data_IF_514211856873
#
_entry.id   IF_514211856873
#
_cell.length_a   1.000
_cell.length_b   1.000
_cell.length_c   1.000
_cell.angle_alpha   90.00
_cell.angle_beta   90.00
_cell.angle_gamma   90.00
#
_symmetry.space_group_name_H-M   'P 1'
#
loop_
_entity.id
_entity.type
_entity.pdbx_description
1 polymer ?
#
# COMPACT_ATOMS: atom_id res chain seq x y z
N UNK A 1 -21.15 21.99 38.19
CA UNK A 1 -20.23 20.78 38.03
C UNK A 1 -20.49 20.36 36.28
N UNK A 2 -19.41 20.83 35.80
CA UNK A 2 -20.08 20.12 33.83
C UNK A 2 -19.76 18.77 34.05
N UNK A 3 -20.71 18.18 33.17
CA UNK A 3 -21.05 17.26 32.73
C UNK A 3 -20.05 16.65 31.88
N UNK A 4 -19.41 15.79 32.01
CA UNK A 4 -18.87 14.96 30.55
C UNK A 4 -19.23 14.43 29.96
N UNK A 5 -19.37 14.97 28.76
CA UNK A 5 -20.33 14.37 27.58
C UNK A 5 -18.98 13.86 26.67
N UNK A 6 -19.15 12.22 27.18
CA UNK A 6 -18.36 11.39 26.16
C UNK A 6 -18.71 11.58 24.75
N UNK A 7 -19.95 11.67 24.08
CA UNK A 7 -20.55 11.81 23.25
C UNK A 7 -19.73 13.04 22.04
N UNK A 8 -19.97 14.68 23.04
CA UNK A 8 -19.74 15.56 22.36
C UNK A 8 -18.11 16.30 22.04
N UNK A 9 -17.48 15.68 23.18
CA UNK A 9 -16.00 15.71 23.63
C UNK A 9 -14.75 15.68 22.17
N UNK A 10 -14.96 14.95 21.28
CA UNK A 10 -14.42 14.18 20.11
C UNK A 10 -14.37 14.25 18.90
N UNK A 11 -15.97 13.91 19.00
CA UNK A 11 -16.08 13.47 17.22
C UNK A 11 -15.38 14.58 16.31
N UNK A 12 -15.43 15.75 16.79
CA UNK A 12 -14.54 16.97 15.62
C UNK A 12 -12.92 17.38 16.02
N UNK A 13 -12.50 15.99 16.81
CA UNK A 13 -10.81 16.37 17.17
C UNK A 13 -10.67 15.09 16.89
N UNK A 14 -10.72 14.14 16.39
CA UNK A 14 -10.43 12.57 16.14
C UNK A 14 -10.70 12.53 14.81
N UNK A 15 -9.69 12.95 13.65
CA UNK A 15 -9.85 12.56 12.64
C UNK A 15 -9.60 10.95 12.14
N UNK A 16 -10.88 10.30 12.07
CA UNK A 16 -10.86 8.51 11.53
C UNK A 16 -9.56 8.43 10.94
N UNK A 17 -9.01 7.98 11.25
CA UNK A 17 -7.99 7.03 10.34
C UNK A 17 -8.69 5.99 9.62
N UNK A 18 -8.70 5.63 8.25
CA UNK A 18 -9.78 4.67 8.02
C UNK A 18 -8.69 3.77 7.57
N UNK A 19 -7.40 3.95 6.91
CA UNK A 19 -6.30 3.05 6.90
C UNK A 19 -5.52 2.77 7.24
N UNK A 20 -4.93 1.80 7.95
CA UNK A 20 -4.34 1.16 9.10
C UNK A 20 -3.28 0.10 8.09
N UNK A 21 -1.64 -0.41 8.07
CA UNK A 21 -1.81 -0.90 8.40
C UNK A 21 0.07 -0.99 8.93
N UNK A 22 0.60 -2.27 9.15
CA UNK A 22 1.78 -2.02 9.35
C UNK A 22 3.63 -1.96 8.55
N UNK A 23 4.15 -1.32 9.15
CA UNK A 23 5.40 -1.23 8.33
C UNK A 23 6.18 -2.47 8.25
N UNK A 24 6.38 -2.89 7.20
CA UNK A 24 7.09 -3.45 6.85
C UNK A 24 8.77 -3.88 6.84
N UNK A 25 8.81 -2.44 7.00
CA UNK A 25 10.49 -2.65 6.91
C UNK A 25 10.33 -2.80 8.77
N UNK A 26 9.89 -2.88 9.65
CA UNK A 26 10.45 -3.49 10.93
C UNK A 26 10.72 -2.25 11.42
N UNK A 27 10.13 -1.21 11.42
CA UNK A 27 11.09 0.06 12.37
C UNK A 27 9.74 -0.23 13.59
N UNK A 28 10.96 0.00 14.58
CA UNK A 28 10.36 -0.02 16.28
C UNK A 28 9.61 1.36 16.37
N UNK A 29 8.39 1.60 16.44
CA UNK A 29 8.06 2.62 17.62
C UNK A 29 8.75 3.26 18.74
N UNK A 30 9.32 4.26 19.15
CA UNK A 30 9.59 4.31 20.23
C UNK A 30 9.33 4.78 21.42
N UNK A 31 7.90 5.11 21.42
CA UNK A 31 6.50 5.27 22.15
C UNK A 31 6.15 4.41 22.85
N UNK A 32 5.94 2.61 22.01
CA UNK A 32 5.15 1.70 22.17
C UNK A 32 5.98 1.00 22.36
N UNK A 33 6.89 1.03 21.90
CA UNK A 33 8.30 -0.19 21.81
C UNK A 33 7.51 -1.25 20.77
N UNK A 34 6.80 -1.30 20.08
CA UNK A 34 6.46 -2.17 18.98
C UNK A 34 6.39 -1.77 17.74
N UNK A 35 5.92 -2.38 16.67
CA UNK A 35 6.59 -2.56 15.09
C UNK A 35 5.09 -0.81 14.95
N UNK A 36 6.20 -0.10 13.82
CA UNK A 36 5.40 0.88 13.44
C UNK A 36 4.05 1.07 12.92
N UNK A 37 3.41 1.61 13.23
CA UNK A 37 1.57 1.41 12.48
C UNK A 37 1.77 2.30 11.38
N UNK A 38 1.69 2.31 10.23
CA UNK A 38 1.53 3.42 9.25
C UNK A 38 -0.69 3.45 9.03
N UNK A 39 -0.43 4.76 8.43
CA UNK A 39 -2.04 5.43 8.46
C UNK A 39 -1.85 5.72 6.89
N UNK A 40 -3.29 5.87 6.63
CA UNK A 40 -3.79 6.40 5.88
C UNK A 40 -2.92 6.84 4.26
N UNK A 41 -2.47 7.79 4.08
CA UNK A 41 -2.09 7.64 2.33
C UNK A 41 -0.35 7.19 2.64
N UNK A 42 0.50 7.37 3.64
CA UNK A 42 1.73 5.93 3.78
C UNK A 42 1.23 4.84 3.70
N UNK A 43 -0.24 4.15 4.34
CA UNK A 43 -0.20 2.72 4.19
C UNK A 43 -0.79 2.21 2.46
N UNK A 44 -1.41 3.35 1.82
CA UNK A 44 -1.54 3.09 0.85
C UNK A 44 -0.56 3.27 0.04
N UNK A 45 0.49 3.80 -0.17
CA UNK A 45 2.00 4.17 -0.45
C UNK A 45 2.45 2.60 -0.33
N UNK A 46 2.71 2.49 1.08
CA UNK A 46 3.39 0.84 1.56
C UNK A 46 2.63 -0.37 0.99
N UNK A 47 1.28 -0.14 0.76
CA UNK A 47 0.63 -1.63 0.12
C UNK A 47 0.52 -1.64 -1.66
N UNK A 48 0.45 -0.19 -2.19
CA UNK A 48 1.22 -0.27 -3.79
C UNK A 48 2.44 -0.72 -3.91
N UNK A 49 3.43 -0.27 -3.20
CA UNK A 49 5.28 -0.44 -3.19
C UNK A 49 5.40 -1.97 -3.07
N UNK A 50 4.61 -2.91 -1.97
CA UNK A 50 4.96 -4.31 -1.79
C UNK A 50 4.16 -5.03 -2.75
N UNK A 51 2.83 -4.02 -3.46
CA UNK A 51 2.36 -5.14 -4.34
C UNK A 51 3.09 -4.94 -5.69
N UNK A 52 4.23 -3.99 -6.18
CA UNK A 52 4.75 -3.90 -6.89
C UNK A 52 6.30 -4.99 -7.13
N UNK A 53 6.56 -4.93 -5.88
CA UNK A 53 7.81 -5.65 -5.50
C UNK A 53 7.20 -7.76 -4.83
N UNK A 54 6.14 -7.73 -5.00
CA UNK A 54 5.74 -9.26 -5.17
C UNK A 54 5.48 -9.98 -6.31
N UNK A 55 6.11 -11.16 -6.55
CA UNK A 55 6.29 -11.66 -7.79
C UNK A 55 4.96 -12.46 -7.95
N UNK A 56 4.56 -12.81 -8.63
CA UNK A 56 3.80 -13.91 -9.17
C UNK A 56 4.01 -15.07 -8.05
N UNK A 57 3.24 -16.02 -7.90
CA UNK A 57 3.63 -17.75 -6.29
C UNK A 57 4.55 -17.14 -5.04
N UNK A 58 4.75 -15.96 -5.05
CA UNK A 58 5.21 -15.70 -3.83
C UNK A 58 4.33 -15.74 -2.21
N UNK A 59 2.75 -15.12 -2.83
CA UNK A 59 1.76 -15.35 -1.65
C UNK A 59 1.03 -16.81 -1.55
N UNK A 60 1.37 -16.84 -0.62
CA UNK A 60 0.42 -18.22 -0.39
C UNK A 60 -0.97 -18.35 -0.63
N UNK A 61 -1.32 -19.20 -0.96
CA UNK A 61 -3.15 -19.27 -1.53
C UNK A 61 -3.32 -18.03 -2.61
N UNK A 62 -2.77 -17.30 -2.73
CA UNK A 62 -2.98 -16.47 -3.79
C UNK A 62 -2.02 -16.10 -4.78
N UNK A 63 -1.69 -16.89 -5.39
CA UNK A 63 -0.33 -16.99 -6.49
C UNK A 63 -0.89 -15.46 -7.70
N UNK A 64 -2.27 -15.97 -8.24
CA UNK A 64 -2.20 -14.52 -9.00
C UNK A 64 -1.95 -13.15 -8.19
N UNK A 65 -1.29 -13.22 -7.22
CA UNK A 65 -1.47 -11.63 -6.87
C UNK A 65 -0.07 -11.53 -7.11
N UNK A 66 0.64 -10.35 -7.55
CA UNK A 66 1.91 -9.63 -8.17
C UNK A 66 2.31 -9.32 -8.83
N UNK A 67 3.59 -9.30 -9.43
CA UNK A 67 3.89 -8.54 -10.89
C UNK A 67 4.89 -9.25 -11.19
N UNK A 68 5.18 -9.26 -12.40
CA UNK A 68 6.30 -10.02 -12.88
C UNK A 68 7.46 -8.93 -13.83
N UNK A 69 7.27 -7.80 -12.81
CA UNK A 69 8.30 -6.81 -12.91
C UNK A 69 9.97 -6.87 -13.00
N UNK A 70 9.88 -7.77 -11.76
CA UNK A 70 11.63 -8.37 -11.57
C UNK A 70 12.07 -9.00 -13.06
N UNK A 71 11.07 -9.97 -13.38
CA UNK A 71 11.44 -10.72 -14.23
C UNK A 71 11.85 -10.45 -15.72
N UNK A 72 11.31 -8.97 -15.87
CA UNK A 72 11.13 -8.26 -17.14
C UNK A 72 12.10 -6.98 -17.28
N UNK A 73 12.71 -6.96 -15.78
CA UNK A 73 14.16 -5.64 -15.57
C UNK A 73 15.08 -6.52 -15.99
N UNK A 74 15.24 -7.75 -16.53
CA UNK A 74 16.58 -8.78 -16.93
C UNK A 74 16.13 -9.16 -18.73
N UNK A 75 15.01 -8.48 -18.82
CA UNK A 75 15.14 -8.67 -20.50
C UNK A 75 15.73 -7.42 -21.34
N UNK A 76 15.86 -7.69 -22.27
CA UNK A 76 16.71 -6.77 -23.23
C UNK A 76 15.55 -5.26 -23.20
N UNK A 77 16.16 -3.83 -23.03
CA UNK A 77 15.67 -2.79 -23.59
C UNK A 77 14.94 -2.50 -24.21
N UNK A 78 13.64 -2.60 -24.72
CA UNK A 78 13.27 -2.28 -25.74
C UNK A 78 12.48 -1.04 -25.45
N UNK A 79 11.85 -0.12 -26.30
CA UNK A 79 10.80 1.06 -26.36
C UNK A 79 9.46 0.30 -25.97
N UNK A 80 8.92 -0.65 -26.55
CA UNK A 80 8.04 -1.30 -26.53
C UNK A 80 7.78 -1.79 -24.88
N UNK A 81 9.19 -2.35 -23.93
CA UNK A 81 9.02 -2.56 -23.17
C UNK A 81 8.71 -1.75 -22.07
N UNK A 82 8.69 -0.55 -22.25
CA UNK A 82 8.03 0.58 -21.20
C UNK A 82 6.58 0.51 -21.10
N UNK A 83 6.31 0.29 -22.46
CA UNK A 83 4.56 0.67 -22.46
C UNK A 83 3.76 -1.10 -21.77
N UNK A 84 4.58 -1.91 -21.98
CA UNK A 84 4.37 -3.02 -21.58
C UNK A 84 4.12 -3.35 -19.38
N UNK A 85 5.21 -2.69 -19.24
CA UNK A 85 5.59 -2.07 -17.97
C UNK A 85 4.49 -1.27 -17.52
N UNK A 86 4.10 -0.43 -18.04
CA UNK A 86 2.95 1.00 -17.35
C UNK A 86 1.93 0.09 -17.90
N UNK A 87 1.41 -1.10 -18.49
CA UNK A 87 0.01 -1.43 -18.83
C UNK A 87 0.53 -2.38 -17.32
N UNK A 88 1.21 -3.06 -17.19
CA UNK A 88 1.27 -4.41 -16.22
C UNK A 88 0.89 -3.45 -14.98
N UNK A 89 1.37 -2.54 -14.63
CA UNK A 89 1.50 -1.59 -12.94
C UNK A 89 0.14 -0.92 -13.23
N UNK A 90 -0.58 -0.71 -14.44
CA UNK A 90 -2.02 -0.01 -14.22
C UNK A 90 -2.86 -0.99 -13.97
N UNK A 91 -2.93 -2.47 -14.48
CA UNK A 91 -3.72 -3.16 -14.59
C UNK A 91 -3.50 -3.72 -13.00
N UNK A 92 -2.83 -4.07 -12.47
CA UNK A 92 -1.81 -4.57 -11.10
C UNK A 92 -2.80 -3.79 -9.73
N UNK A 93 -2.57 -2.25 -10.29
CA UNK A 93 -2.69 -1.32 -8.91
C UNK A 93 -4.32 -1.49 -9.45
N UNK A 94 -5.06 -1.53 -10.34
CA UNK A 94 -6.75 -1.36 -10.85
C UNK A 94 -7.52 -2.25 -10.30
N UNK A 95 -6.55 -4.04 -10.39
CA UNK A 95 -7.07 -5.24 -9.78
C UNK A 95 -6.75 -5.66 -8.55
N UNK A 96 -6.17 -5.04 -7.62
CA UNK A 96 -5.41 -4.83 -6.29
C UNK A 96 -5.34 -4.23 -5.07
N UNK A 97 -5.35 -2.71 -5.56
CA UNK A 97 -5.30 -1.61 -4.86
C UNK A 97 -6.56 -0.36 -5.30
N UNK A 98 -7.59 -1.13 -5.01
CA UNK A 98 -8.46 0.38 -5.37
C UNK A 98 -8.96 1.10 -4.65
N UNK A 99 -7.75 1.25 -3.38
CA UNK A 99 -7.96 2.83 -2.67
C UNK A 99 -6.90 3.93 -3.77
N UNK A 100 -6.47 3.29 -4.55
CA UNK A 100 -5.23 4.33 -5.43
C UNK A 100 -6.07 4.64 -6.63
N UNK A 101 -6.04 5.86 -6.81
CA UNK A 101 -6.64 6.54 -8.36
C UNK A 101 -5.32 6.53 -8.94
N UNK A 102 -4.69 6.12 -9.86
CA UNK A 102 -3.78 5.97 -10.97
C UNK A 102 -4.15 6.98 -12.18
N UNK A 103 -3.09 7.94 -11.83
CA UNK A 103 -3.51 9.39 -12.92
C UNK A 103 -2.10 9.32 -14.68
N UNK A 104 -0.92 8.51 -13.53
CA UNK A 104 0.12 8.57 -14.73
C UNK A 104 1.06 7.76 -14.29
N UNK A 105 1.17 6.69 -15.11
CA UNK A 105 2.34 5.50 -15.19
C UNK A 105 3.75 5.82 -15.59
#
# INVERSE_FOLDING_TARGET
>A
MSRYDATQTNESKRSSRIYKDLNLGFQKNTATKDIQKLTDVEAVKRSVRNLINTNHYEKPFHPEIGSNLRAMLFENITPQMNHIISKNIELLIRNYEPRCRLVQV
#
